data_IF_542647218675
#
_entry.id   IF_542647218675
#
_cell.length_a   1.000
_cell.length_b   1.000
_cell.length_c   1.000
_cell.angle_alpha   90.00
_cell.angle_beta   90.00
_cell.angle_gamma   90.00
#
_symmetry.space_group_name_H-M   'P 1'
#
loop_
_entity.id
_entity.type
_entity.pdbx_description
1 polymer ?
#
# COMPACT_ATOMS: atom_id res chain seq x y z
N UNK A 1 -8.33 12.05 -15.76
CA UNK A 1 -8.99 12.67 -14.74
C UNK A 1 -7.74 12.94 -13.99
N UNK A 2 -7.34 14.07 -13.58
CA UNK A 2 -5.60 14.14 -12.70
C UNK A 2 -6.01 13.68 -11.86
N UNK A 3 -5.33 12.84 -10.70
CA UNK A 3 -5.33 12.45 -9.50
C UNK A 3 -4.70 13.59 -8.86
N UNK A 4 -5.40 14.31 -8.15
CA UNK A 4 -4.48 15.74 -6.88
C UNK A 4 -4.16 14.72 -5.82
N UNK A 5 -2.42 14.39 -6.41
CA UNK A 5 -1.83 13.85 -4.98
C UNK A 5 -2.13 15.08 -4.11
N UNK A 6 -2.36 14.75 -3.06
CA UNK A 6 -3.13 16.06 -1.65
C UNK A 6 -1.62 15.12 -0.83
N UNK A 7 -0.78 16.18 -0.98
CA UNK A 7 0.55 16.13 -0.66
C UNK A 7 -0.42 16.33 1.37
N UNK A 8 -0.13 15.06 1.74
CA UNK A 8 -0.29 14.97 3.47
C UNK A 8 0.91 14.94 3.79
N UNK A 9 1.61 16.70 4.18
CA UNK A 9 2.63 16.88 4.86
C UNK A 9 2.55 16.83 6.46
N UNK A 10 2.57 15.58 6.80
CA UNK A 10 2.47 15.17 8.28
C UNK A 10 4.06 14.27 8.87
N UNK A 11 4.64 15.58 9.15
CA UNK A 11 5.48 15.34 10.12
C UNK A 11 5.08 14.58 11.20
N UNK A 12 5.56 13.18 11.44
CA UNK A 12 5.37 12.22 12.26
C UNK A 12 6.72 12.03 13.15
N UNK A 13 6.63 12.90 14.41
CA UNK A 13 7.99 12.30 15.19
C UNK A 13 7.55 11.14 15.54
N UNK A 14 9.36 10.27 16.71
CA UNK A 14 8.90 9.10 16.90
C UNK A 14 7.94 8.96 18.00
N UNK A 15 7.20 9.77 18.64
CA UNK A 15 6.65 9.40 19.73
C UNK A 15 5.08 9.22 19.34
N UNK A 16 4.85 10.26 18.52
CA UNK A 16 3.33 10.25 17.68
C UNK A 16 3.41 8.69 16.62
N UNK A 17 4.76 8.16 16.35
CA UNK A 17 4.68 6.83 15.78
C UNK A 17 4.57 5.49 16.95
N UNK A 18 5.10 5.77 18.00
CA UNK A 18 5.17 4.79 18.65
C UNK A 18 3.65 4.66 19.81
N UNK A 19 2.77 5.90 19.35
CA UNK A 19 1.48 6.05 19.97
C UNK A 19 0.69 5.05 19.09
N UNK A 20 0.77 4.63 17.65
CA UNK A 20 -0.11 3.89 16.83
C UNK A 20 0.02 2.77 16.98
N UNK A 21 -1.19 2.69 17.84
CA UNK A 21 -1.86 1.28 17.59
C UNK A 21 -2.23 -0.02 16.24
N UNK A 22 -1.75 -0.87 16.47
CA UNK A 22 -1.72 -1.94 15.07
C UNK A 22 -2.50 -2.92 15.73
N UNK A 23 -3.82 -2.56 15.31
CA UNK A 23 -4.50 -3.94 15.53
C UNK A 23 -4.73 -5.08 14.75
N UNK A 24 -4.89 -6.61 15.69
CA UNK A 24 -4.30 -7.53 14.48
C UNK A 24 -5.97 -7.60 13.65
N UNK A 25 -5.74 -8.06 12.42
CA UNK A 25 -6.81 -8.06 11.86
C UNK A 25 -8.16 -9.32 12.21
N UNK A 26 -9.32 -9.23 11.85
CA UNK A 26 -10.52 -9.67 12.65
C UNK A 26 -10.66 -11.23 11.86
N UNK A 27 -10.58 -12.49 12.40
CA UNK A 27 -10.62 -13.90 12.08
C UNK A 27 -12.02 -13.67 11.30
N UNK A 28 -12.59 -13.39 12.53
CA UNK A 28 -14.69 -13.42 12.41
C UNK A 28 -14.48 -13.03 10.97
N UNK A 29 -14.30 -11.42 10.83
CA UNK A 29 -14.62 -10.81 9.61
C UNK A 29 -13.63 -11.42 8.18
N UNK A 30 -12.35 -12.22 8.39
CA UNK A 30 -12.24 -13.01 7.15
C UNK A 30 -12.98 -14.28 7.06
N UNK A 31 -13.62 -14.76 8.02
CA UNK A 31 -14.56 -15.96 7.74
C UNK A 31 -15.45 -15.69 7.57
N UNK A 32 -16.51 -14.88 7.86
CA UNK A 32 -17.89 -13.76 7.08
C UNK A 32 -17.31 -13.58 5.74
N UNK A 33 -15.89 -13.35 4.57
CA UNK A 33 -15.80 -12.68 3.90
C UNK A 33 -15.55 -14.24 2.64
N UNK A 34 -15.18 -15.04 3.32
CA UNK A 34 -15.02 -16.22 2.63
C UNK A 34 -16.14 -16.99 2.66
N UNK A 35 -17.18 -16.83 3.37
CA UNK A 35 -18.54 -17.43 3.49
C UNK A 35 -19.43 -16.62 2.51
N UNK A 36 -19.29 -15.55 2.00
CA UNK A 36 -19.52 -15.10 1.05
C UNK A 36 -19.64 -15.31 -0.05
N UNK A 37 -17.94 -15.46 -0.61
CA UNK A 37 -17.26 -16.32 -1.45
C UNK A 37 -17.88 -17.92 -1.65
N UNK A 38 -17.81 -18.45 -0.69
CA UNK A 38 -18.21 -20.03 -1.32
C UNK A 38 -20.06 -19.60 -1.67
N UNK A 39 -20.86 -18.92 -1.41
CA UNK A 39 -21.80 -18.80 -1.78
C UNK A 39 -22.22 -17.75 -2.97
N UNK A 40 -21.25 -17.72 -3.80
CA UNK A 40 -21.28 -17.08 -5.00
C UNK A 40 -21.59 -18.26 -5.92
N UNK A 41 -22.15 -18.44 -7.07
CA UNK A 41 -22.34 -19.31 -7.84
C UNK A 41 -20.80 -20.01 -8.94
N UNK A 42 -19.67 -20.26 -8.40
CA UNK A 42 -18.89 -20.83 -8.85
C UNK A 42 -18.08 -21.08 -8.21
N UNK A 43 -17.46 -22.18 -8.95
CA UNK A 43 -16.33 -23.24 -7.95
C UNK A 43 -15.64 -22.90 -6.70
N UNK A 44 -15.53 -23.65 -5.77
CA UNK A 44 -14.74 -23.42 -4.06
C UNK A 44 -13.65 -23.01 -4.76
N UNK A 45 -12.71 -21.75 -3.93
CA UNK A 45 -11.94 -21.34 -4.19
C UNK A 45 -11.29 -21.10 -5.85
N UNK A 46 -12.59 -21.05 -6.85
CA UNK A 46 -12.46 -20.57 -7.87
C UNK A 46 -11.08 -19.33 -8.64
N UNK A 47 -11.34 -18.61 -7.79
CA UNK A 47 -10.48 -17.48 -7.96
C UNK A 47 -9.44 -17.40 -7.54
N UNK A 48 -8.91 -18.56 -6.75
CA UNK A 48 -7.51 -18.81 -6.17
C UNK A 48 -7.24 -17.64 -5.05
N UNK A 49 -5.99 -17.10 -5.21
CA UNK A 49 -5.31 -16.01 -4.11
C UNK A 49 -6.23 -15.19 -4.12
N UNK A 50 -6.87 -14.68 -5.03
CA UNK A 50 -7.75 -13.39 -5.06
C UNK A 50 -8.56 -13.19 -3.81
N UNK A 51 -9.47 -14.75 -3.65
CA UNK A 51 -10.23 -14.75 -2.50
C UNK A 51 -9.60 -14.09 -1.39
N UNK A 52 -8.30 -15.63 -1.22
CA UNK A 52 -7.59 -14.73 -0.01
C UNK A 52 -7.82 -13.29 0.77
N UNK A 53 -7.47 -12.98 -0.85
CA UNK A 53 -6.56 -11.39 -0.38
C UNK A 53 -7.42 -10.74 -0.01
N UNK A 54 -8.59 -10.96 -1.04
CA UNK A 54 -9.97 -10.13 -0.42
C UNK A 54 -10.32 -10.20 1.02
N UNK A 55 -10.49 -11.62 1.82
CA UNK A 55 -11.11 -11.76 2.73
C UNK A 55 -10.01 -11.16 3.86
N UNK A 56 -8.67 -10.97 3.34
CA UNK A 56 -7.71 -10.37 4.35
C UNK A 56 -8.33 -9.00 4.66
N UNK A 57 -8.14 -8.22 3.25
CA UNK A 57 -8.53 -6.90 3.31
C UNK A 57 -9.84 -6.17 4.22
N UNK A 58 -11.09 -7.39 4.17
CA UNK A 58 -11.60 -7.77 4.81
C UNK A 58 -11.69 -7.13 5.92
N UNK A 59 -10.79 -8.23 6.54
CA UNK A 59 -10.56 -8.35 7.87
C UNK A 59 -9.55 -7.37 8.55
N UNK A 60 -9.26 -6.71 7.37
CA UNK A 60 -8.05 -5.62 7.72
C UNK A 60 -9.14 -4.43 8.04
N UNK A 61 -10.12 -4.36 7.16
CA UNK A 61 -10.87 -2.87 7.17
C UNK A 61 -12.68 -3.47 8.17
N UNK A 62 -11.65 -4.29 8.90
CA UNK A 62 -13.15 -5.05 10.18
C UNK A 62 -14.41 -4.76 9.44
N UNK A 63 -14.62 -5.11 8.02
CA UNK A 63 -16.12 -5.04 7.46
C UNK A 63 -16.25 -6.33 6.65
N UNK A 64 -16.90 -6.94 6.18
CA UNK A 64 -17.18 -7.82 5.34
C UNK A 64 -18.04 -7.50 4.02
N UNK A 65 -18.61 -5.93 3.74
CA UNK A 65 -19.07 -5.14 2.97
C UNK A 65 -17.90 -3.65 3.14
N UNK A 66 -17.03 -3.71 2.68
CA UNK A 66 -16.32 -2.45 2.30
C UNK A 66 -15.84 -2.68 0.38
N UNK A 67 -15.34 -1.06 0.28
CA UNK A 67 -14.76 -0.57 -0.94
C UNK A 67 -13.20 -0.05 -1.20
N UNK A 68 -13.05 -0.14 -1.81
CA UNK A 68 -11.06 0.52 -2.26
C UNK A 68 -11.43 1.71 -3.06
N UNK A 69 -12.48 2.97 -2.68
CA UNK A 69 -12.45 3.68 -3.40
C UNK A 69 -11.08 4.56 -2.78
N UNK A 70 -10.27 4.47 -2.14
CA UNK A 70 -9.06 4.74 -1.68
C UNK A 70 -8.01 3.80 -1.85
N UNK A 71 -7.03 4.29 -2.46
CA UNK A 71 -5.74 3.83 -2.55
C UNK A 71 -4.75 4.84 -2.40
N UNK A 72 -3.54 3.89 -1.54
CA UNK A 72 -2.44 4.86 -0.88
C UNK A 72 -1.26 4.18 -1.49
N UNK A 73 -0.46 4.54 -2.30
CA UNK A 73 1.10 4.23 -2.60
C UNK A 73 1.84 4.48 -1.52
N UNK A 74 2.60 3.76 -0.89
CA UNK A 74 3.80 3.90 0.09
C UNK A 74 4.91 3.90 -0.23
N UNK A 75 5.90 4.61 -0.80
CA UNK A 75 7.19 4.44 -1.60
C UNK A 75 8.66 4.68 -0.49
N UNK A 76 9.07 4.08 0.20
CA UNK A 76 10.24 4.08 0.94
C UNK A 76 11.80 4.45 -0.04
N UNK A 77 12.03 5.67 0.20
CA UNK A 77 13.05 6.02 -0.43
C UNK A 77 14.63 6.28 0.67
N UNK A 78 15.67 5.42 0.18
CA UNK A 78 16.89 5.20 0.78
C UNK A 78 18.03 5.38 0.12
N UNK A 79 19.16 6.04 0.68
CA UNK A 79 20.59 5.96 -0.17
C UNK A 79 21.24 4.99 0.45
N UNK A 80 21.45 3.46 0.54
CA UNK A 80 22.08 3.00 1.16
C UNK A 80 23.98 2.61 0.77
N UNK A 81 24.40 3.79 0.16
CA UNK A 81 25.63 3.64 0.16
C UNK A 81 26.13 3.01 -1.16
N UNK A 82 25.52 2.51 -2.29
CA UNK A 82 25.81 1.25 -3.18
C UNK A 82 26.81 2.66 -4.48
N UNK A 83 26.46 3.42 -3.98
CA UNK A 83 27.58 4.83 -5.09
C UNK A 83 28.74 4.92 -4.67
N UNK A 84 29.58 4.40 -3.78
CA UNK A 84 30.74 3.79 -3.49
C UNK A 84 31.57 2.68 -4.00
N UNK A 85 30.68 1.78 -4.65
CA UNK A 85 30.96 0.62 -4.91
C UNK A 85 31.23 0.47 -6.53
N UNK A 86 31.04 1.87 -7.08
CA UNK A 86 31.42 2.26 -8.49
C UNK A 86 30.19 1.53 -9.26
N UNK A 87 29.38 0.97 -9.01
CA UNK A 87 28.43 -0.16 -9.87
C UNK A 87 27.26 1.08 -10.03
N UNK A 88 27.21 2.01 -10.03
CA UNK A 88 26.03 3.03 -10.65
C UNK A 88 26.51 4.34 -11.58
N UNK A 89 26.09 4.84 -12.34
CA UNK A 89 25.99 5.73 -13.68
C UNK A 89 25.91 6.83 -12.62
N UNK A 90 25.08 7.19 -12.06
CA UNK A 90 24.56 7.88 -11.01
C UNK A 90 25.21 8.13 -9.86
N UNK A 91 25.11 9.60 -9.25
CA UNK A 91 25.36 9.75 -7.62
C UNK A 91 24.18 9.52 -6.74
N UNK A 92 24.12 9.81 -5.58
CA UNK A 92 23.30 9.65 -4.68
C UNK A 92 22.34 10.57 -4.71
N UNK A 93 22.36 11.82 -5.41
CA UNK A 93 21.53 12.74 -6.05
C UNK A 93 20.62 12.58 -6.10
N UNK A 94 20.50 11.75 -7.38
CA UNK A 94 18.94 11.10 -7.91
C UNK A 94 18.39 10.38 -7.00
N UNK A 95 18.61 9.42 -6.04
CA UNK A 95 17.16 9.03 -5.05
C UNK A 95 16.48 10.39 -4.76
N UNK A 96 17.42 11.72 -3.83
CA UNK A 96 15.93 12.45 -3.75
C UNK A 96 15.51 13.30 -4.38
N UNK A 97 15.78 13.04 -6.09
CA UNK A 97 15.83 13.87 -6.84
C UNK A 97 14.36 12.66 -7.55
N UNK A 98 14.89 11.67 -7.74
CA UNK A 98 13.49 11.09 -7.86
C UNK A 98 12.42 10.97 -7.05
N UNK A 99 12.29 10.76 -5.71
CA UNK A 99 11.24 10.74 -4.73
C UNK A 99 10.95 12.50 -4.77
N UNK A 100 11.65 13.44 -4.97
CA UNK A 100 10.50 14.68 -5.84
C UNK A 100 9.98 14.78 -6.05
N UNK A 101 10.13 13.87 -7.74
CA UNK A 101 9.49 14.09 -9.10
C UNK A 101 8.40 13.30 -8.51
N UNK A 102 7.97 12.16 -7.95
CA UNK A 102 7.04 11.20 -7.58
C UNK A 102 6.22 12.07 -6.96
N UNK A 103 6.62 13.14 -5.89
CA UNK A 103 5.94 14.16 -5.62
C UNK A 103 4.95 15.27 -6.19
N UNK A 104 6.18 15.35 -7.31
CA UNK A 104 5.63 16.55 -8.69
C UNK A 104 4.38 15.58 -9.20
N UNK A 105 4.28 14.61 -9.03
CA UNK A 105 3.76 13.74 -9.84
C UNK A 105 3.72 13.57 -11.51
N UNK A 106 5.51 13.47 -11.51
CA UNK A 106 6.48 13.58 -12.92
C UNK A 106 7.23 11.66 -12.67
N UNK A 107 6.27 10.47 -12.31
CA UNK A 107 7.10 9.71 -12.65
C UNK A 107 6.13 8.96 -12.80
N UNK A 108 6.50 7.51 -13.10
CA UNK A 108 5.78 6.62 -14.18
C UNK A 108 4.34 6.19 -12.64
N UNK A 109 4.73 5.73 -11.69
CA UNK A 109 4.48 5.52 -10.36
C UNK A 109 2.93 6.06 -10.07
N UNK A 110 3.26 7.68 -10.49
CA UNK A 110 2.52 9.10 -9.78
C UNK A 110 1.40 9.27 -11.25
N UNK A 111 1.36 8.93 -12.35
CA UNK A 111 0.77 9.13 -13.46
C UNK A 111 -0.34 7.24 -13.57
N UNK A 112 -0.23 6.38 -12.93
CA UNK A 112 -0.44 5.39 -13.08
C UNK A 112 -1.79 5.04 -12.06
#
# INVERSE_FOLDING_TARGET
MACKAEQIKTEYDLNTLQAITIVSPSKEIAKKCKDKWDNVAKPLDGLGDFEDIICRIGAIKGSDDFNLSKEALLIMCADNGIVKEGVTQSDSAVTLSVAKNMLKGKSSAAVM
#
